data_IF_108899466387
#
_entry.id   IF_108899466387
#
_cell.length_a   1.000
_cell.length_b   1.000
_cell.length_c   1.000
_cell.angle_alpha   90.00
_cell.angle_beta   90.00
_cell.angle_gamma   90.00
#
_symmetry.space_group_name_H-M   'P 1'
#
loop_
_entity.id
_entity.type
_entity.pdbx_description
1 polymer ?
#
# COMPACT_ATOMS: atom_id res chain seq x y z
N UNK A 1 20.25 8.64 -1.19
CA UNK A 1 19.42 8.49 -2.47
C UNK A 1 17.62 8.55 -2.22
N UNK A 2 16.82 9.09 -3.11
CA UNK A 2 15.57 8.66 -2.76
C UNK A 2 15.19 7.37 -2.58
N UNK A 3 14.57 6.94 -1.50
CA UNK A 3 13.76 5.53 -1.59
C UNK A 3 12.84 5.46 -2.42
N UNK A 4 12.84 4.60 -3.29
CA UNK A 4 12.13 3.91 -4.23
C UNK A 4 11.34 2.35 -3.79
N UNK A 5 9.93 2.74 -3.96
CA UNK A 5 9.06 1.57 -3.75
C UNK A 5 8.98 0.71 -4.93
N UNK A 6 9.61 -0.64 -5.18
CA UNK A 6 9.64 -1.05 -6.52
C UNK A 6 8.21 -2.50 -6.82
N UNK A 7 7.91 -2.54 -7.04
CA UNK A 7 6.17 -3.55 -7.01
C UNK A 7 6.38 -4.27 -8.45
N UNK A 8 5.73 -5.79 -8.03
CA UNK A 8 5.68 -6.60 -9.69
C UNK A 8 4.93 -7.92 -9.68
N UNK A 9 3.98 -7.76 -10.35
CA UNK A 9 3.02 -9.21 -10.26
C UNK A 9 3.38 -10.08 -11.02
N UNK A 10 3.37 -11.34 -10.86
CA UNK A 10 3.81 -12.24 -11.92
C UNK A 10 2.41 -13.45 -11.53
N UNK A 11 2.99 -14.13 -12.70
CA UNK A 11 1.22 -15.15 -13.12
C UNK A 11 0.04 -14.56 -13.24
N UNK A 12 -0.26 -13.42 -13.66
CA UNK A 12 -1.39 -12.69 -14.07
C UNK A 12 -1.38 -13.24 -15.65
N UNK A 13 -2.75 -13.67 -15.68
CA UNK A 13 -3.21 -13.76 -17.08
C UNK A 13 -3.49 -12.20 -18.19
N UNK A 14 -3.29 -12.72 -19.31
CA UNK A 14 -2.96 -11.56 -20.41
C UNK A 14 -4.42 -10.89 -20.01
N UNK A 15 -5.47 -11.51 -20.64
CA UNK A 15 -6.79 -11.15 -19.91
C UNK A 15 -7.11 -10.48 -18.90
N UNK A 16 -6.27 -9.95 -18.06
CA UNK A 16 -6.41 -9.82 -16.22
C UNK A 16 -5.66 -8.25 -16.51
N UNK A 17 -4.91 -7.97 -17.50
CA UNK A 17 -3.87 -6.76 -17.37
C UNK A 17 -4.65 -5.61 -17.69
N UNK A 18 -6.17 -5.38 -18.58
CA UNK A 18 -6.25 -4.39 -18.39
C UNK A 18 -7.40 -3.75 -17.02
N UNK A 19 -7.89 -4.90 -16.46
CA UNK A 19 -8.24 -4.78 -15.22
C UNK A 19 -7.53 -4.15 -13.90
N UNK A 20 -6.47 -4.56 -14.19
CA UNK A 20 -5.14 -4.36 -13.32
C UNK A 20 -4.69 -2.90 -13.63
N UNK A 21 -4.64 -2.82 -14.48
CA UNK A 21 -4.69 -1.12 -14.73
C UNK A 21 -5.59 -0.01 -14.40
N UNK A 22 -6.86 -0.60 -14.66
CA UNK A 22 -7.64 0.31 -14.19
C UNK A 22 -7.84 0.49 -12.39
N UNK A 23 -7.74 -0.73 -12.03
CA UNK A 23 -7.46 -1.02 -10.45
C UNK A 23 -6.10 0.14 -9.50
N UNK A 24 -4.78 0.19 -11.04
CA UNK A 24 -3.59 1.25 -10.54
C UNK A 24 -4.92 2.67 -10.95
N UNK A 25 -5.09 2.69 -11.65
CA UNK A 25 -5.26 4.54 -11.64
C UNK A 25 -6.61 4.52 -10.74
N UNK A 26 -7.70 3.40 -10.47
CA UNK A 26 -8.65 3.67 -8.95
C UNK A 26 -7.53 4.20 -7.71
N UNK A 27 -6.54 3.56 -7.33
CA UNK A 27 -5.85 4.03 -6.95
C UNK A 27 -4.94 5.08 -6.79
N UNK A 28 -4.72 5.56 -7.68
CA UNK A 28 -4.05 6.91 -8.03
C UNK A 28 -5.32 8.11 -8.12
N UNK A 29 -6.58 8.04 -8.52
CA UNK A 29 -7.35 8.72 -8.34
C UNK A 29 -7.82 9.43 -6.48
N UNK A 30 -8.09 7.82 -6.25
CA UNK A 30 -8.88 7.53 -4.61
C UNK A 30 -8.26 8.99 -3.25
N UNK A 31 -7.40 9.08 -3.51
CA UNK A 31 -6.06 10.71 -2.87
C UNK A 31 -5.13 11.33 -3.59
N UNK A 32 -5.06 11.78 -2.64
CA UNK A 32 -3.72 12.87 -2.85
C UNK A 32 -2.26 12.30 -2.65
N UNK A 33 -1.60 11.79 -3.55
CA UNK A 33 -0.52 10.79 -2.88
C UNK A 33 0.60 11.83 -2.40
N UNK A 34 1.31 11.38 -1.68
CA UNK A 34 2.97 12.43 -1.33
C UNK A 34 4.36 11.80 -2.08
N UNK A 35 4.02 9.93 -2.53
CA UNK A 35 5.21 9.57 -3.07
C UNK A 35 4.03 9.94 -4.35
N UNK A 36 5.21 9.63 -5.75
CA UNK A 36 4.54 9.92 -6.70
C UNK A 36 3.79 8.68 -6.81
N UNK A 37 1.91 9.36 -7.98
CA UNK A 37 1.24 8.56 -7.97
C UNK A 37 1.57 6.87 -8.89
N UNK A 38 0.77 6.22 -7.71
CA UNK A 38 0.73 4.59 -7.96
C UNK A 38 0.64 4.73 -9.98
N UNK A 39 1.15 3.89 -10.74
CA UNK A 39 1.16 3.40 -11.68
C UNK A 39 1.64 1.96 -12.33
N UNK A 40 1.18 1.23 -13.38
CA UNK A 40 1.58 0.07 -13.41
C UNK A 40 2.34 0.01 -15.07
N UNK A 41 3.21 -1.03 -15.37
CA UNK A 41 3.64 -1.05 -16.88
C UNK A 41 3.55 -2.35 -17.16
N UNK A 42 2.72 -3.28 -18.16
CA UNK A 42 2.79 -4.47 -18.56
C UNK A 42 2.79 -4.96 -20.40
N UNK A 43 2.47 -5.80 -21.05
CA UNK A 43 2.34 -5.91 -22.48
C UNK A 43 1.30 -5.02 -22.81
N UNK A 44 0.48 -4.88 -22.46
CA UNK A 44 -0.31 -3.78 -22.69
C UNK A 44 -0.62 -2.28 -22.20
N UNK A 45 0.50 -1.50 -21.56
CA UNK A 45 0.77 -0.34 -21.83
C UNK A 45 1.29 0.33 -23.35
N UNK A 46 0.55 1.31 -23.14
CA UNK A 46 0.59 2.55 -24.73
C UNK A 46 1.49 3.29 -24.64
N UNK A 47 1.88 3.71 -23.44
CA UNK A 47 3.05 5.00 -23.16
C UNK A 47 4.02 4.40 -23.40
N UNK A 48 5.13 5.34 -24.09
CA UNK A 48 6.65 4.65 -24.37
C UNK A 48 7.39 4.30 -23.70
N UNK A 49 7.36 5.68 -22.15
CA UNK A 49 7.91 5.38 -20.66
C UNK A 49 7.65 3.91 -20.27
N UNK A 50 6.17 3.12 -19.97
CA UNK A 50 5.94 2.30 -19.43
C UNK A 50 6.18 1.30 -20.54
N UNK A 51 6.08 1.30 -21.63
CA UNK A 51 6.32 0.18 -22.52
C UNK A 51 8.09 -0.22 -22.91
N UNK A 52 8.85 0.83 -22.63
CA UNK A 52 10.08 0.66 -22.41
C UNK A 52 10.66 0.06 -21.12
N UNK A 53 10.22 0.43 -20.05
CA UNK A 53 10.72 -0.29 -18.53
C UNK A 53 10.24 -1.17 -18.50
N UNK A 54 8.89 -1.69 -18.96
CA UNK A 54 8.61 -3.12 -18.55
C UNK A 54 9.05 -3.89 -19.41
N UNK A 55 9.59 -3.54 -21.19
CA UNK A 55 10.18 -4.24 -21.36
C UNK A 55 11.44 -4.39 -21.14
N UNK A 56 12.43 -3.99 -20.92
CA UNK A 56 13.50 -3.65 -19.61
C UNK A 56 13.50 -5.14 -18.71
N UNK A 57 12.35 -4.39 -17.76
CA UNK A 57 12.48 -5.34 -16.90
C UNK A 57 11.87 -7.14 -17.03
N UNK A 58 11.16 -7.26 -18.65
CA UNK A 58 10.97 -8.82 -18.91
C UNK A 58 12.14 -9.18 -19.48
N UNK A 59 13.16 -8.70 -20.06
CA UNK A 59 14.21 -8.94 -20.43
C UNK A 59 15.59 -9.74 -19.39
N UNK A 60 15.22 -9.14 -18.03
CA UNK A 60 15.84 -9.28 -16.36
C UNK A 60 15.54 -10.68 -16.50
N UNK A 61 14.23 -10.34 -15.82
CA UNK A 61 13.50 -11.37 -15.02
C UNK A 61 12.64 -12.63 -15.73
N UNK A 62 12.66 -12.36 -17.18
CA UNK A 62 12.08 -13.01 -18.06
C UNK A 62 10.02 -13.57 -17.77
N UNK A 63 9.87 -14.44 -18.83
CA UNK A 63 8.53 -14.47 -19.29
C UNK A 63 7.22 -14.88 -17.76
N UNK A 64 7.34 -14.18 -17.00
CA UNK A 64 6.76 -14.48 -15.90
C UNK A 64 6.41 -13.50 -14.82
N UNK A 65 6.78 -12.33 -15.57
CA UNK A 65 6.83 -10.82 -14.76
C UNK A 65 5.76 -11.13 -15.92
N UNK A 66 4.45 -10.30 -15.37
CA UNK A 66 3.02 -9.64 -15.78
C UNK A 66 3.00 -8.46 -15.83
N UNK A 67 3.23 -8.16 -14.43
CA UNK A 67 2.98 -6.63 -14.62
C UNK A 67 4.10 -6.00 -13.83
N UNK A 68 4.46 -4.46 -13.94
CA UNK A 68 5.70 -4.05 -12.55
C UNK A 68 5.10 -2.40 -12.56
N UNK A 69 5.78 -1.58 -12.00
CA UNK A 69 5.78 -0.15 -11.55
C UNK A 69 7.02 0.03 -10.01
N UNK A 70 6.61 1.58 -9.87
CA UNK A 70 7.39 1.98 -9.39
C UNK A 70 6.84 3.27 -8.57
N UNK A 71 6.85 3.44 -7.18
CA UNK A 71 6.61 5.05 -6.64
C UNK A 71 8.37 5.77 -5.93
N UNK A 72 8.34 6.92 -6.59
CA UNK A 72 9.16 7.63 -5.49
C UNK A 72 8.85 7.84 -4.24
N UNK A 73 9.83 7.49 -2.97
CA UNK A 73 8.95 7.97 -1.70
C UNK A 73 9.61 9.40 -1.41
N UNK A 74 8.51 9.65 -0.87
CA UNK A 74 9.27 11.11 -0.11
C UNK A 74 8.77 11.39 1.77
N UNK A 75 9.05 10.51 2.20
CA UNK A 75 9.12 10.09 3.46
C UNK A 75 7.42 9.86 4.51
N UNK A 76 6.71 9.98 3.28
CA UNK A 76 5.72 9.45 3.60
C UNK A 76 5.04 7.63 3.39
N UNK A 77 5.23 7.32 5.22
CA UNK A 77 5.00 5.86 5.65
C UNK A 77 3.53 5.06 5.35
N UNK A 78 2.54 6.13 5.21
CA UNK A 78 1.09 5.39 4.61
C UNK A 78 1.57 5.01 3.35
N UNK A 79 1.89 6.08 2.63
CA UNK A 79 1.45 6.02 0.95
C UNK A 79 2.38 4.38 0.75
N UNK A 80 3.44 4.01 1.35
CA UNK A 80 4.15 2.80 1.28
C UNK A 80 3.25 1.63 2.01
N UNK A 81 2.51 1.52 2.69
CA UNK A 81 1.89 0.96 3.54
C UNK A 81 0.46 0.64 2.46
N UNK A 82 -0.31 1.97 2.11
CA UNK A 82 -1.28 1.49 1.00
C UNK A 82 -0.91 0.72 -0.07
N UNK A 83 -0.03 1.06 -0.66
CA UNK A 83 0.68 0.08 -1.68
C UNK A 83 0.79 -1.27 -1.51
N UNK A 84 1.25 -1.43 -0.09
CA UNK A 84 1.60 -2.80 0.35
C UNK A 84 0.22 -3.18 0.65
N UNK A 85 -0.86 -2.99 0.67
CA UNK A 85 -1.74 -3.41 1.39
C UNK A 85 -2.48 -3.89 -0.17
N UNK A 86 -1.80 -3.05 -1.40
CA UNK A 86 -2.68 -2.89 -2.47
C UNK A 86 -2.24 -4.72 -3.15
N UNK A 87 -1.50 -4.37 -3.11
CA UNK A 87 -0.37 -5.36 -3.47
C UNK A 87 -0.60 -6.78 -3.23
N UNK A 88 -0.83 -6.65 -2.02
CA UNK A 88 -1.37 -8.08 -1.18
C UNK A 88 -2.53 -8.23 -1.79
N UNK A 89 -3.55 -7.84 -1.60
CA UNK A 89 -5.04 -7.70 -2.31
C UNK A 89 -5.14 -7.88 -3.24
N UNK A 90 -4.23 -7.38 -4.52
CA UNK A 90 -4.15 -8.35 -5.94
C UNK A 90 -3.91 -9.18 -5.65
N UNK A 91 -2.53 -9.69 -5.00
CA UNK A 91 -2.02 -11.13 -5.15
C UNK A 91 -3.63 -12.39 -4.43
N UNK A 92 -4.24 -11.52 -3.33
CA UNK A 92 -5.18 -12.51 -3.21
C UNK A 92 -6.46 -12.74 -4.05
N UNK A 93 -7.03 -11.49 -4.79
CA UNK A 93 -7.84 -11.26 -5.27
C UNK A 93 -7.11 -12.29 -6.77
N UNK A 94 -6.31 -12.35 -7.36
CA UNK A 94 -5.87 -13.06 -8.87
C UNK A 94 -5.39 -14.45 -8.49
N UNK A 95 -4.46 -14.73 -6.93
CA UNK A 95 -3.83 -15.89 -6.51
C UNK A 95 -2.96 -16.08 -7.16
N UNK A 96 -2.13 -14.56 -7.20
CA UNK A 96 -0.86 -14.48 -7.48
C UNK A 96 0.31 -14.16 -6.99
N UNK A 97 1.51 -13.92 -7.42
CA UNK A 97 2.60 -13.80 -6.68
C UNK A 97 2.73 -12.34 -6.94
N UNK A 98 2.74 -11.64 -5.77
CA UNK A 98 3.54 -10.06 -5.71
C UNK A 98 4.47 -9.87 -5.04
N UNK A 99 5.23 -8.56 -5.41
CA UNK A 99 6.91 -8.44 -4.73
C UNK A 99 6.75 -7.61 -4.81
N UNK A 100 7.13 -6.43 -3.50
CA UNK A 100 7.54 -5.04 -2.74
C UNK A 100 9.06 -4.79 -2.87
N UNK A 101 9.88 -4.15 -3.14
CA UNK A 101 10.84 -4.10 -3.37
C UNK A 101 11.38 -2.27 -3.08
N UNK A 102 12.28 -2.41 -1.56
CA UNK A 102 12.90 -1.07 -0.99
C UNK A 102 14.01 -1.25 -0.91
N UNK A 103 15.06 -1.29 -1.52
CA UNK A 103 16.71 -1.22 -1.09
C UNK A 103 17.05 -0.30 -0.29
N UNK A 104 16.29 1.06 0.12
CA UNK A 104 16.77 1.59 0.71
C UNK A 104 15.89 1.88 2.30
N UNK A 105 15.26 1.18 2.43
CA UNK A 105 14.07 0.78 3.71
C UNK A 105 15.61 0.33 4.96
N UNK A 106 15.44 1.50 6.03
CA UNK A 106 16.45 1.40 7.14
C UNK A 106 16.38 0.13 7.73
N UNK A 107 14.86 -0.48 7.87
CA UNK A 107 14.34 -1.66 8.44
C UNK A 107 15.51 -2.84 7.62
N UNK A 108 16.26 -3.64 7.19
CA UNK A 108 16.46 -4.88 6.41
C UNK A 108 15.11 -5.79 6.00
N UNK A 109 14.26 -6.06 7.38
CA UNK A 109 13.02 -6.57 6.76
C UNK A 109 12.03 -6.35 6.25
N UNK A 110 12.07 -4.99 5.68
CA UNK A 110 11.15 -4.66 4.92
C UNK A 110 11.88 -3.85 3.60
N UNK A 111 12.70 -4.41 3.29
CA UNK A 111 13.07 -4.15 2.63
C UNK A 111 12.88 -4.12 1.10
N UNK A 112 12.12 -6.31 1.30
CA UNK A 112 11.34 -6.81 0.41
C UNK A 112 10.16 -7.61 1.06
N UNK A 113 8.96 -7.24 0.47
CA UNK A 113 7.65 -8.28 1.25
C UNK A 113 7.03 -8.94 -0.01
N UNK A 114 7.01 -10.17 -0.41
CA UNK A 114 6.66 -11.44 -1.01
C UNK A 114 5.06 -10.94 -0.67
N UNK A 115 3.84 -11.79 -1.49
CA UNK A 115 3.49 -12.50 -1.14
C UNK A 115 2.98 -13.21 -2.37
N UNK A 116 2.17 -14.60 -2.08
CA UNK A 116 1.78 -14.78 -2.51
C UNK A 116 -0.19 -15.60 -2.53
N UNK A 117 -0.91 -15.67 -2.94
CA UNK A 117 -2.28 -15.42 -2.66
C UNK A 117 -2.72 -15.10 -1.45
N UNK A 118 -2.44 -13.72 -1.43
CA UNK A 118 -2.44 -12.75 -0.67
C UNK A 118 -1.70 -12.95 1.42
N UNK A 119 -0.85 -13.94 1.10
CA UNK A 119 -0.22 -14.63 2.50
C UNK A 119 1.24 -13.88 2.23
N UNK A 120 1.75 -13.72 3.05
CA UNK A 120 3.28 -13.68 3.34
C UNK A 120 3.76 -15.20 3.52
N UNK A 121 5.66 -15.41 2.58
CA UNK A 121 6.31 -16.36 2.40
C UNK A 121 5.93 -17.13 4.13
N UNK A 122 5.75 -16.69 4.82
CA UNK A 122 4.99 -17.46 6.25
C UNK A 122 4.24 -18.24 6.38
N UNK A 123 3.08 -18.18 5.37
CA UNK A 123 1.54 -18.07 5.18
C UNK A 123 1.11 -17.80 6.26
N UNK A 124 1.18 -16.20 7.11
CA UNK A 124 0.84 -15.40 7.91
C UNK A 124 0.11 -14.65 6.76
N UNK A 125 -0.92 -13.88 7.37
CA UNK A 125 -1.66 -12.43 6.57
C UNK A 125 -0.87 -11.04 7.21
N UNK A 126 -0.49 -10.24 6.23
CA UNK A 126 0.03 -9.03 6.61
C UNK A 126 -0.87 -8.68 8.06
N UNK A 127 -1.67 -8.65 8.28
CA UNK A 127 -3.01 -7.98 9.45
C UNK A 127 -2.14 -8.36 10.58
N UNK A 128 -2.02 -9.86 10.53
CA UNK A 128 -1.16 -10.54 11.80
C UNK A 128 0.05 -10.11 12.41
N UNK A 129 1.01 -10.11 11.15
CA UNK A 129 2.47 -8.88 11.77
C UNK A 129 1.84 -7.87 11.86
N UNK A 130 0.99 -6.86 11.34
CA UNK A 130 1.11 -5.32 11.85
C UNK A 130 0.02 -5.21 13.48
N UNK A 131 -0.54 -6.42 13.37
CA UNK A 131 -1.40 -5.96 14.65
C UNK A 131 -0.79 -5.96 16.01
N UNK A 132 0.84 -5.88 15.46
CA UNK A 132 1.41 -5.61 16.88
C UNK A 132 2.36 -4.17 17.31
N UNK A 133 1.93 -3.61 16.42
CA UNK A 133 1.90 -1.96 16.28
C UNK A 133 1.07 -1.23 15.69
N UNK A 134 0.89 0.17 15.79
CA UNK A 134 0.03 1.28 15.23
C UNK A 134 0.91 1.54 14.62
N UNK A 135 0.35 2.25 12.95
CA UNK A 135 0.60 2.87 11.97
C UNK A 135 0.97 4.41 12.48
N UNK A 136 1.88 5.26 12.42
CA UNK A 136 1.42 6.75 12.75
C UNK A 136 1.98 7.50 11.79
N UNK A 137 1.08 8.65 11.55
CA UNK A 137 0.99 9.42 10.35
C UNK A 137 1.41 10.97 10.89
N UNK A 138 2.28 11.49 10.97
CA UNK A 138 2.68 13.09 11.29
C UNK A 138 1.73 13.95 10.08
N UNK A 139 0.88 14.85 10.49
CA UNK A 139 0.56 15.81 10.00
C UNK A 139 0.33 17.04 10.48
N UNK A 140 1.21 18.37 9.95
CA UNK A 140 1.05 19.62 10.42
C UNK A 140 1.26 19.47 12.12
N UNK A 141 2.36 18.93 12.38
CA UNK A 141 2.87 18.53 13.98
C UNK A 141 1.61 17.68 14.56
N UNK A 142 0.22 17.44 14.47
CA UNK A 142 -0.17 16.33 14.56
C UNK A 142 0.18 15.00 14.34
N UNK A 143 -0.06 14.13 15.07
CA UNK A 143 -0.18 12.85 14.74
C UNK A 143 -1.13 11.88 14.97
N UNK A 144 -1.99 11.74 14.01
CA UNK A 144 -2.91 10.51 13.38
C UNK A 144 -2.03 9.00 14.00
N UNK A 145 -3.14 8.07 14.42
CA UNK A 145 -2.74 7.05 14.95
C UNK A 145 -3.40 6.05 14.10
N UNK A 146 -3.34 4.89 13.07
CA UNK A 146 -3.26 4.06 12.36
C UNK A 146 -3.86 2.76 13.00
N UNK A 147 -4.95 1.93 13.58
CA UNK A 147 -4.60 0.46 14.07
C UNK A 147 -5.35 -0.88 13.17
N UNK A 148 -3.95 -1.04 12.89
CA UNK A 148 -4.66 -2.54 11.78
C UNK A 148 -5.92 -3.47 12.19
N UNK A 149 -6.52 -4.07 11.38
CA UNK A 149 -7.83 -5.41 12.26
C UNK A 149 -7.04 -6.34 13.00
N UNK A 150 -7.98 -6.63 14.11
CA UNK A 150 -7.31 -7.59 15.10
C UNK A 150 -6.14 -7.05 15.93
N UNK A 151 -5.94 -5.52 15.76
CA UNK A 151 -5.24 -4.82 16.98
C UNK A 151 -5.88 -4.56 18.33
N UNK A 152 -5.21 -5.11 19.72
CA UNK A 152 -5.73 -4.85 20.65
C UNK A 152 -4.41 -3.78 21.54
N UNK A 153 -5.60 -3.06 21.63
CA UNK A 153 -4.78 -1.85 22.13
C UNK A 153 -4.62 -2.27 24.14
N UNK A 154 -4.96 -3.30 24.36
CA UNK A 154 -5.35 -3.57 25.54
C UNK A 154 -5.71 -5.07 25.49
N UNK A 155 -5.16 -5.87 26.50
CA UNK A 155 -5.56 -7.70 26.39
C UNK A 155 -7.05 -7.73 26.66
N UNK A 156 -7.91 -7.02 27.01
CA UNK A 156 -9.17 -6.87 27.03
C UNK A 156 -10.28 -6.44 26.03
N UNK A 157 -9.52 -5.54 24.91
CA UNK A 157 -10.36 -5.64 23.90
C UNK A 157 -10.64 -6.28 23.20
N UNK A 158 -12.00 -6.46 22.48
CA UNK A 158 -12.19 -7.37 21.35
C UNK A 158 -11.38 -6.83 20.22
N UNK A 159 -11.13 -8.02 19.21
CA UNK A 159 -10.12 -6.90 18.39
C UNK A 159 -11.39 -7.07 17.11
N UNK A 160 -11.31 -5.61 16.26
CA UNK A 160 -12.15 -5.31 15.12
C UNK A 160 -11.75 -5.81 14.58
N UNK A 161 -12.72 -6.09 13.42
CA UNK A 161 -12.20 -6.57 11.63
C UNK A 161 -12.22 -5.26 11.08
N UNK A 162 -12.27 -4.05 11.35
CA UNK A 162 -12.09 -2.66 10.77
C UNK A 162 -10.61 -1.93 11.09
N UNK A 163 -10.16 -1.52 10.45
CA UNK A 163 -8.98 -0.34 10.70
C UNK A 163 -9.58 0.75 11.71
N UNK A 164 -8.82 0.50 12.82
CA UNK A 164 -9.39 1.69 13.89
C UNK A 164 -8.53 3.12 13.38
N UNK A 165 -8.82 4.45 13.27
CA UNK A 165 -7.81 5.63 13.97
C UNK A 165 -8.30 6.54 15.08
N UNK A 166 -7.23 7.32 16.10
CA UNK A 166 -7.25 7.82 16.33
C UNK A 166 -6.61 9.07 16.34
N UNK A 167 -7.04 10.64 16.65
CA UNK A 167 -6.37 11.71 16.42
C UNK A 167 -7.53 12.82 17.81
N UNK A 168 -6.96 13.58 18.14
CA UNK A 168 -7.34 14.73 19.38
C UNK A 168 -8.00 13.84 20.32
N UNK A 169 -7.45 12.54 20.59
CA UNK A 169 -8.51 11.85 21.30
C UNK A 169 -9.77 11.41 21.21
N UNK A 170 -10.02 11.40 19.91
CA UNK A 170 -11.26 10.68 19.56
C UNK A 170 -10.52 9.72 19.01
N UNK A 171 -11.32 8.34 19.08
CA UNK A 171 -11.38 7.45 17.92
C UNK A 171 -12.58 6.69 16.88
N UNK A 172 -12.53 6.16 15.82
CA UNK A 172 -13.57 5.79 15.16
C UNK A 172 -12.97 4.79 14.35
N UNK A 173 -13.94 3.40 13.25
CA UNK A 173 -13.50 2.96 12.77
C UNK A 173 -13.45 3.24 11.23
N UNK A 174 -12.77 2.60 10.47
CA UNK A 174 -13.22 2.47 8.77
C UNK A 174 -12.60 0.97 7.87
N UNK A 175 -13.77 0.49 7.04
CA UNK A 175 -13.24 -0.55 6.12
C UNK A 175 -11.69 -0.92 6.11
N UNK A 176 -11.27 -0.10 5.48
CA UNK A 176 -10.10 -0.25 5.12
C UNK A 176 -9.35 1.45 5.44
N UNK A 177 -8.25 1.29 4.92
CA UNK A 177 -6.66 2.18 5.91
C UNK A 177 -7.07 3.16 5.18
N UNK A 178 -7.73 3.21 3.05
CA UNK A 178 -7.67 4.20 2.75
C UNK A 178 -8.41 5.38 3.52
N UNK A 179 -9.46 4.65 3.34
CA UNK A 179 -10.72 5.42 4.28
C UNK A 179 -10.82 6.01 5.56
N UNK A 180 -10.34 5.13 6.26
CA UNK A 180 -9.46 5.59 7.94
C UNK A 180 -8.82 7.04 7.74
N UNK A 181 -7.65 7.03 6.86
CA UNK A 181 -6.89 7.95 6.26
C UNK A 181 -7.89 9.10 5.72
N UNK A 182 -8.43 8.79 5.11
CA UNK A 182 -9.48 10.03 4.49
C UNK A 182 -9.86 10.67 5.47
N UNK A 183 -10.49 10.01 6.24
CA UNK A 183 -11.60 10.19 7.73
C UNK A 183 -11.17 11.34 8.47
N UNK A 184 -9.66 10.44 8.82
CA UNK A 184 -8.27 11.27 10.17
C UNK A 184 -8.43 12.50 9.13
N UNK A 185 -8.20 12.63 7.90
CA UNK A 185 -7.65 13.86 7.45
C UNK A 185 -9.15 15.04 7.05
N UNK A 186 -10.30 14.57 7.13
CA UNK A 186 -11.17 15.32 7.07
C UNK A 186 -11.45 15.99 8.63
N UNK A 187 -11.39 15.30 9.24
CA UNK A 187 -11.79 15.64 10.95
C UNK A 187 -10.20 16.50 11.54
N UNK A 188 -9.03 16.46 11.25
CA UNK A 188 -7.96 17.18 11.17
C UNK A 188 -8.03 18.39 10.66
N UNK A 189 -8.53 18.31 9.20
CA UNK A 189 -8.82 20.29 8.92
C UNK A 189 -10.25 20.74 9.51
N UNK A 190 -11.35 20.02 9.60
CA UNK A 190 -12.41 20.31 10.34
C UNK A 190 -11.58 21.20 11.94
N UNK A 191 -10.75 20.42 12.51
CA UNK A 191 -10.34 21.08 13.69
C UNK A 191 -9.02 22.14 13.39
N UNK A 192 -8.30 22.19 12.35
CA UNK A 192 -7.67 23.58 12.12
C UNK A 192 -8.92 24.74 11.58
N UNK A 193 -9.85 24.74 11.60
CA UNK A 193 -11.01 25.65 10.94
C UNK A 193 -11.28 26.19 12.30
N UNK A 194 -11.34 25.47 13.66
CA UNK A 194 -11.91 25.97 14.87
C UNK A 194 -11.12 26.56 15.69
N UNK A 195 -9.93 26.48 15.09
CA UNK A 195 -8.77 27.17 16.28
C UNK A 195 -8.20 28.25 15.81
N UNK A 196 -8.37 28.65 14.35
CA UNK A 196 -8.52 29.76 13.24
C UNK A 196 -8.87 31.26 13.67
#
# INVERSE_FOLDING_TARGET
MPRVLHYRLQGLPEHRLERVHEQFEALAAARAWRCGRPWVASSRSRGLFEMEFFRHLNNDEGRHLSAAGFVKMTGDETDALIITIFMRDLSAEYGIRTSIRDEDHPLAKLRRLDFDAGRLPSGQSLEDVLAKRPVIKKVQGERIFFYPPTFRLHSQSPPSPEWAYALFGIRAYAPTLLEAEQEALKILRGFGHLGG
#
